data_IF_923025412760
#
_entry.id   IF_923025412760
#
_cell.length_a   1.000
_cell.length_b   1.000
_cell.length_c   1.000
_cell.angle_alpha   90.00
_cell.angle_beta   90.00
_cell.angle_gamma   90.00
#
_symmetry.space_group_name_H-M   'P 1'
#
loop_
_entity.id
_entity.type
_entity.pdbx_description
1 polymer ?
#
# COMPACT_ATOMS: atom_id res chain seq x y z
N UNK A 1 -13.07 27.70 -6.54
CA UNK A 1 -12.16 26.47 -6.28
C UNK A 1 -10.85 27.23 -7.15
N UNK A 2 -10.58 27.95 -7.28
CA UNK A 2 -9.39 28.31 -7.65
C UNK A 2 -8.13 29.44 -6.91
N UNK A 3 -8.82 28.84 -5.58
CA UNK A 3 -7.77 29.24 -4.59
C UNK A 3 -6.49 28.42 -3.96
N UNK A 4 -6.87 27.22 -4.48
CA UNK A 4 -5.81 25.90 -3.73
C UNK A 4 -4.63 26.25 -4.44
N UNK A 5 -3.47 26.51 -3.62
CA UNK A 5 -2.41 26.35 -4.13
C UNK A 5 -1.60 25.07 -4.83
N UNK A 6 -1.54 25.63 -6.34
CA UNK A 6 -0.49 23.93 -7.03
C UNK A 6 0.32 22.99 -6.27
N UNK A 7 1.15 23.55 -5.39
CA UNK A 7 1.69 23.07 -4.29
C UNK A 7 1.13 21.85 -3.56
N UNK A 8 -0.45 23.10 -2.82
CA UNK A 8 -1.06 21.46 -1.78
C UNK A 8 -1.74 20.65 -2.59
N UNK A 9 -2.10 20.79 -3.74
CA UNK A 9 -2.59 20.10 -5.24
C UNK A 9 -1.52 19.13 -5.02
N UNK A 10 -0.28 19.03 -5.71
CA UNK A 10 0.87 18.24 -5.30
C UNK A 10 0.92 17.41 -4.23
N UNK A 11 1.50 17.51 -3.59
CA UNK A 11 1.59 17.59 -2.25
C UNK A 11 0.37 16.43 -2.13
N UNK A 12 -1.11 16.30 -1.59
CA UNK A 12 -2.05 16.22 -1.95
C UNK A 12 -1.68 14.83 -2.62
N UNK A 13 -1.49 14.86 -4.07
CA UNK A 13 -1.58 13.36 -4.83
C UNK A 13 -0.75 12.93 -4.42
N UNK A 14 0.51 13.05 -3.86
CA UNK A 14 1.23 12.07 -3.67
C UNK A 14 1.04 11.59 -1.80
N UNK A 15 0.34 12.35 -1.69
CA UNK A 15 -0.43 11.36 -0.52
C UNK A 15 -1.62 10.09 -0.94
N UNK A 16 -2.50 10.73 -2.03
CA UNK A 16 -3.35 10.03 -2.37
C UNK A 16 -3.03 8.60 -3.49
N UNK A 17 -1.72 8.64 -3.76
CA UNK A 17 -1.07 7.69 -4.31
C UNK A 17 -1.05 6.82 -3.49
N UNK A 18 -1.13 6.33 -2.01
CA UNK A 18 -1.23 5.28 -1.58
C UNK A 18 -2.09 4.49 -1.29
N UNK A 19 -3.69 5.30 -1.57
CA UNK A 19 -4.67 4.75 -1.52
C UNK A 19 -5.23 4.30 -2.98
N UNK A 20 -4.74 5.23 -4.46
CA UNK A 20 -5.47 4.60 -5.31
C UNK A 20 -4.37 5.36 -6.92
N UNK A 21 -4.48 4.71 -7.59
CA UNK A 21 -3.40 5.08 -8.79
C UNK A 21 -4.60 6.46 -9.42
N UNK A 22 -3.05 7.43 -9.35
CA UNK A 22 -3.51 9.37 -9.83
C UNK A 22 -4.18 9.03 -11.05
N UNK A 23 -4.48 7.89 -12.00
CA UNK A 23 -5.15 7.90 -13.17
C UNK A 23 -6.68 8.35 -12.99
N UNK A 24 -7.31 8.17 -11.81
CA UNK A 24 -8.32 8.60 -11.45
C UNK A 24 -8.59 9.94 -11.39
N UNK A 25 -7.87 10.73 -10.93
CA UNK A 25 -7.65 11.90 -10.67
C UNK A 25 -6.92 12.91 -11.97
N UNK A 26 -6.71 12.60 -12.84
CA UNK A 26 -6.44 13.07 -14.16
C UNK A 26 -7.65 13.49 -15.07
N UNK A 27 -8.39 12.91 -14.62
CA UNK A 27 -9.80 13.34 -15.28
C UNK A 27 -10.80 14.97 -14.48
N UNK A 28 -9.82 15.15 -13.16
CA UNK A 28 -10.62 16.21 -12.21
C UNK A 28 -9.99 17.47 -13.41
N UNK A 29 -11.16 18.71 -13.16
CA UNK A 29 -10.84 19.97 -14.24
C UNK A 29 -9.68 21.01 -13.34
N UNK A 30 -9.21 21.37 -14.36
CA UNK A 30 -8.15 22.38 -13.99
C UNK A 30 -6.46 21.94 -13.43
N UNK A 31 -6.41 22.98 -12.47
CA UNK A 31 -4.82 22.34 -11.62
C UNK A 31 -5.18 20.67 -11.22
N UNK A 32 -6.45 20.23 -10.54
CA UNK A 32 -6.17 18.72 -9.86
C UNK A 32 -5.68 17.95 -11.35
N UNK A 33 -6.33 17.78 -12.63
CA UNK A 33 -6.18 17.03 -13.72
C UNK A 33 -4.69 17.05 -13.96
N UNK A 34 -4.42 18.36 -13.96
CA UNK A 34 -3.12 18.75 -14.49
C UNK A 34 -2.10 18.46 -13.58
N UNK A 35 -2.18 18.04 -12.36
CA UNK A 35 -1.14 17.84 -11.35
C UNK A 35 -1.12 16.02 -11.77
N UNK A 36 -2.73 15.71 -11.45
CA UNK A 36 -2.50 14.06 -11.84
C UNK A 36 -1.57 13.79 -12.77
N UNK A 37 -2.37 14.38 -13.92
CA UNK A 37 -1.58 13.80 -15.35
C UNK A 37 0.07 13.93 -14.82
N UNK A 38 0.77 14.91 -14.52
CA UNK A 38 2.39 15.23 -14.22
C UNK A 38 2.85 14.26 -12.98
N UNK A 39 2.25 13.36 -11.65
CA UNK A 39 2.11 12.35 -10.96
C UNK A 39 2.44 11.22 -11.65
N UNK A 40 1.47 11.10 -13.37
CA UNK A 40 1.28 9.48 -13.47
C UNK A 40 2.38 9.90 -14.34
N UNK A 41 3.06 10.68 -15.42
CA UNK A 41 3.60 10.63 -16.07
C UNK A 41 5.24 10.45 -15.35
N UNK A 42 5.17 11.49 -14.50
CA UNK A 42 6.80 11.58 -14.08
C UNK A 42 6.89 10.70 -12.87
N UNK A 43 6.14 10.36 -12.15
CA UNK A 43 5.97 9.82 -10.40
C UNK A 43 6.88 8.37 -10.80
N UNK A 44 7.91 8.65 -9.73
CA UNK A 44 8.49 7.29 -9.63
C UNK A 44 8.61 7.08 -8.24
N UNK A 45 9.25 5.69 -7.82
CA UNK A 45 9.40 5.27 -6.41
C UNK A 45 11.44 5.10 -6.65
N UNK A 46 11.80 5.73 -5.30
CA UNK A 46 13.36 5.06 -5.07
C UNK A 46 13.21 4.09 -4.43
N UNK A 47 14.16 2.78 -4.53
CA UNK A 47 14.28 1.84 -2.99
C UNK A 47 15.65 1.68 -2.72
N UNK A 48 16.03 1.82 -1.73
CA UNK A 48 17.73 1.37 -1.05
C UNK A 48 17.12 -0.06 -0.40
N UNK A 49 18.05 -0.83 -1.17
CA UNK A 49 18.14 -2.63 -0.64
C UNK A 49 18.79 -3.14 0.03
N UNK A 50 18.48 -3.48 1.20
CA UNK A 50 19.04 -4.13 2.18
C UNK A 50 19.23 -5.15 2.35
N UNK A 51 20.28 -5.86 1.46
CA UNK A 51 20.57 -7.48 1.77
C UNK A 51 21.02 -7.68 2.10
N UNK A 52 20.38 -8.92 2.62
CA UNK A 52 21.50 -9.67 3.60
C UNK A 52 22.20 -8.97 5.23
N UNK A 53 21.26 -8.02 5.64
CA UNK A 53 21.61 -6.71 6.58
C UNK A 53 22.90 -5.73 5.62
N UNK A 54 23.08 -5.74 4.60
CA UNK A 54 24.04 -4.59 4.33
C UNK A 54 23.35 -3.84 2.83
N UNK A 55 24.09 -2.89 2.62
CA UNK A 55 23.37 -2.08 1.80
C UNK A 55 24.13 -2.83 0.55
N UNK A 56 23.02 -2.78 -0.13
CA UNK A 56 22.94 -3.35 -2.07
C UNK A 56 22.91 -2.11 -2.58
N UNK A 57 21.89 -1.84 -3.09
CA UNK A 57 22.33 -0.89 -4.11
C UNK A 57 20.58 0.18 -4.21
N UNK A 58 20.64 1.12 -5.08
CA UNK A 58 19.51 2.08 -5.35
C UNK A 58 19.18 1.22 -6.60
N UNK A 59 17.40 1.43 -6.99
CA UNK A 59 16.55 1.35 -8.11
C UNK A 59 15.65 2.02 -7.92
N UNK A 60 14.84 2.24 -8.98
CA UNK A 60 13.82 3.18 -9.51
C UNK A 60 12.84 2.66 -10.43
N UNK A 61 11.43 2.95 -9.71
CA UNK A 61 10.56 2.19 -10.58
C UNK A 61 9.18 3.00 -10.92
N UNK A 62 8.52 2.98 -12.14
CA UNK A 62 7.05 3.54 -12.42
C UNK A 62 6.34 3.01 -11.25
N UNK A 63 4.93 3.41 -11.37
CA UNK A 63 3.80 3.28 -10.82
C UNK A 63 2.69 1.88 -10.95
N UNK A 64 3.78 1.34 -12.25
CA UNK A 64 3.61 0.43 -12.45
C UNK A 64 4.71 -1.24 -12.01
N UNK A 65 5.60 -0.70 -11.24
CA UNK A 65 6.21 -1.10 -10.74
C UNK A 65 7.35 -1.40 -11.83
N UNK A 66 7.54 -1.18 -12.87
CA UNK A 66 8.58 -1.35 -13.94
C UNK A 66 10.04 -0.54 -13.32
N UNK A 67 11.03 -0.80 -13.62
CA UNK A 67 12.62 -0.55 -13.32
C UNK A 67 12.59 0.54 -14.42
N UNK A 68 13.30 1.85 -14.11
CA UNK A 68 13.60 2.62 -14.22
C UNK A 68 14.99 2.74 -14.93
N UNK A 69 15.50 2.92 -15.90
CA UNK A 69 16.64 3.31 -16.24
C UNK A 69 17.13 4.32 -16.42
N UNK A 70 17.70 5.13 -14.48
CA UNK A 70 18.31 6.32 -14.52
C UNK A 70 19.63 7.28 -15.72
N UNK A 71 20.54 6.48 -16.84
CA UNK A 71 21.52 6.80 -17.45
C UNK A 71 20.40 7.10 -19.10
N UNK A 72 18.94 6.97 -19.07
CA UNK A 72 18.46 7.40 -20.37
C UNK A 72 17.63 8.67 -19.75
N UNK A 73 16.90 8.33 -18.75
CA UNK A 73 15.82 9.49 -18.28
C UNK A 73 16.00 10.07 -17.02
N UNK A 74 16.33 11.92 -16.66
CA UNK A 74 16.78 12.36 -15.57
C UNK A 74 15.48 12.38 -14.13
N UNK A 75 15.53 11.75 -13.27
CA UNK A 75 14.21 12.07 -12.31
C UNK A 75 14.31 12.94 -11.62
N UNK A 76 13.34 13.69 -11.38
CA UNK A 76 13.44 14.88 -10.31
C UNK A 76 12.89 14.84 -9.03
N UNK A 77 13.63 14.98 -8.10
CA UNK A 77 13.04 14.65 -6.78
C UNK A 77 11.57 14.53 -6.16
N UNK A 78 11.22 16.35 -7.03
CA UNK A 78 10.02 16.85 -6.96
C UNK A 78 8.65 16.16 -7.16
N UNK A 79 8.82 15.01 -7.78
CA UNK A 79 8.06 13.76 -8.71
C UNK A 79 8.36 12.68 -8.16
N UNK A 80 9.18 12.34 -7.29
CA UNK A 80 9.20 11.02 -6.48
C UNK A 80 8.00 11.00 -5.49
N UNK A 81 7.58 10.07 -5.68
CA UNK A 81 6.18 10.12 -4.57
C UNK A 81 6.48 9.31 -3.66
N UNK A 82 6.78 7.74 -3.75
CA UNK A 82 7.53 7.09 -2.61
C UNK A 82 8.96 7.22 -2.86
N UNK A 83 9.15 6.48 -1.57
CA UNK A 83 10.77 5.78 -0.99
C UNK A 83 10.46 4.88 -0.07
N UNK A 84 10.97 3.85 -0.45
CA UNK A 84 11.49 2.25 0.12
C UNK A 84 12.98 1.94 0.80
N UNK A 85 12.41 1.74 2.09
CA UNK A 85 13.92 0.59 2.55
C UNK A 85 13.28 -0.88 2.45
N UNK A 86 14.24 -1.20 1.71
CA UNK A 86 13.27 -3.17 1.02
C UNK A 86 14.49 -3.66 1.91
N UNK A 87 14.34 -4.82 2.69
CA UNK A 87 14.98 -5.56 3.40
C UNK A 87 14.73 -6.69 2.43
N UNK A 88 15.72 -7.64 1.71
CA UNK A 88 15.45 -8.82 1.20
C UNK A 88 16.54 -9.49 1.66
N UNK A 89 16.25 -11.00 1.67
CA UNK A 89 17.65 -12.32 1.89
C UNK A 89 17.68 -12.79 0.53
N UNK A 90 19.00 -13.52 0.52
CA UNK A 90 19.22 -13.90 -0.78
C UNK A 90 20.00 -15.10 -0.45
N UNK A 91 20.23 -16.48 -1.30
CA UNK A 91 20.69 -17.73 -0.64
C UNK A 91 22.89 -17.08 -1.02
N UNK A 92 22.95 -15.96 -1.76
CA UNK A 92 24.12 -15.45 -2.64
C UNK A 92 25.08 -15.15 -1.01
N UNK A 93 26.15 -15.11 -1.70
CA UNK A 93 27.43 -14.85 -0.87
C UNK A 93 26.97 -13.29 0.12
N UNK A 94 27.20 -13.52 1.61
CA UNK A 94 26.94 -12.18 2.37
C UNK A 94 27.82 -11.42 1.34
N UNK A 95 27.05 -10.10 1.33
CA UNK A 95 27.87 -8.73 0.74
C UNK A 95 28.96 -8.25 1.41
N UNK A 96 30.14 -7.49 1.29
CA UNK A 96 30.86 -7.40 2.41
C UNK A 96 30.17 -5.86 3.13
N UNK A 97 30.82 -6.10 4.11
CA UNK A 97 30.46 -5.16 5.25
C UNK A 97 30.03 -4.19 5.00
N UNK A 98 29.28 -3.23 4.45
CA UNK A 98 29.16 -1.68 4.42
C UNK A 98 29.75 -0.98 5.99
N UNK A 99 30.22 -0.19 5.59
CA UNK A 99 31.14 0.67 6.57
C UNK A 99 30.02 1.74 6.96
N UNK A 100 29.38 2.50 5.64
CA UNK A 100 28.88 3.43 5.25
C UNK A 100 27.15 3.53 5.14
N UNK A 101 26.59 2.58 5.42
CA UNK A 101 25.86 2.13 5.84
C UNK A 101 24.44 3.10 6.39
N UNK A 102 24.79 3.47 7.34
CA UNK A 102 24.11 4.00 8.13
C UNK A 102 24.14 5.47 8.05
N UNK A 103 25.07 6.17 7.12
CA UNK A 103 25.32 7.59 6.33
C UNK A 103 24.50 7.52 5.28
N UNK A 104 24.27 6.56 4.81
CA UNK A 104 23.75 6.55 3.46
C UNK A 104 22.07 6.43 4.34
N UNK A 105 21.85 5.82 5.05
CA UNK A 105 20.60 5.58 5.45
C UNK A 105 20.41 6.95 5.60
N UNK A 106 20.65 7.69 6.95
CA UNK A 106 19.97 8.93 7.02
C UNK A 106 20.55 9.86 6.29
N UNK A 107 21.05 10.13 5.07
CA UNK A 107 20.92 11.07 3.59
C UNK A 107 19.40 10.82 3.28
N UNK A 108 19.21 9.13 2.86
CA UNK A 108 17.72 8.75 1.94
C UNK A 108 17.14 9.31 2.94
N UNK A 109 17.25 9.19 4.10
CA UNK A 109 15.49 9.24 5.02
C UNK A 109 15.36 10.84 5.21
N UNK A 110 16.12 11.68 4.37
CA UNK A 110 15.93 13.14 4.45
C UNK A 110 15.36 13.49 3.43
N UNK A 111 15.42 12.84 2.18
CA UNK A 111 15.05 12.93 0.92
C UNK A 111 13.34 12.84 0.91
N UNK A 112 12.72 13.89 0.01
CA UNK A 112 11.34 13.96 -0.22
C UNK A 112 10.81 12.64 -0.65
N UNK A 113 9.49 12.54 -0.60
CA UNK A 113 8.83 11.34 -1.09
C UNK A 113 8.44 10.65 -0.01
N UNK A 114 7.59 9.98 0.55
CA UNK A 114 6.70 9.36 1.83
C UNK A 114 7.43 7.93 1.57
N UNK A 115 7.79 7.64 3.49
CA UNK A 115 8.74 6.60 3.59
C UNK A 115 7.85 5.37 3.66
N UNK A 116 8.09 4.30 2.99
CA UNK A 116 7.54 2.93 3.35
C UNK A 116 9.01 2.18 3.49
N UNK A 117 8.41 1.22 4.10
CA UNK A 117 9.35 -0.22 4.66
C UNK A 117 9.23 -1.58 4.02
N UNK A 118 9.47 -2.08 2.97
CA UNK A 118 9.09 -3.66 2.83
C UNK A 118 10.60 -4.17 3.66
N UNK A 119 9.49 -5.52 4.50
CA UNK A 119 10.55 -7.01 4.73
C UNK A 119 9.87 -8.07 3.85
N UNK A 120 11.18 -8.47 3.60
CA UNK A 120 11.09 -9.79 2.44
C UNK A 120 12.17 -10.71 2.54
N UNK A 121 12.41 -11.02 4.15
CA UNK A 121 13.32 -11.64 4.35
C UNK A 121 13.44 -12.08 6.11
N UNK A 122 14.27 -13.20 6.37
CA UNK A 122 15.01 -13.19 7.76
C UNK A 122 16.14 -12.73 8.33
N UNK A 123 16.64 -11.98 7.44
CA UNK A 123 17.34 -11.10 8.24
C UNK A 123 16.80 -9.60 9.08
N UNK A 124 15.69 -9.62 8.77
CA UNK A 124 15.21 -8.78 9.73
C UNK A 124 15.07 -8.30 11.22
N UNK A 125 15.79 -7.97 11.66
CA UNK A 125 16.03 -8.25 13.38
C UNK A 125 15.62 -7.59 14.31
N UNK A 126 15.75 -8.05 15.11
CA UNK A 126 14.97 -6.70 17.12
C UNK A 126 15.80 -5.74 16.58
N UNK A 127 17.27 -5.36 16.11
CA UNK A 127 18.41 -4.31 15.80
C UNK A 127 17.12 -3.59 14.69
N UNK A 128 17.12 -3.82 13.44
CA UNK A 128 16.56 -3.43 12.40
C UNK A 128 14.53 -3.00 12.67
N UNK A 129 14.05 -3.64 13.60
CA UNK A 129 12.25 -3.92 14.28
C UNK A 129 12.61 -2.38 15.09
N UNK A 130 13.85 -2.09 16.00
CA UNK A 130 13.98 -0.52 16.73
C UNK A 130 14.27 0.21 15.78
N UNK A 131 14.77 0.49 14.83
CA UNK A 131 15.71 1.70 13.77
C UNK A 131 14.69 2.21 13.17
N UNK A 132 14.11 0.97 12.90
CA UNK A 132 12.49 1.46 11.67
C UNK A 132 11.17 1.60 12.39
N UNK A 133 11.11 1.35 13.62
CA UNK A 133 10.03 1.91 14.18
C UNK A 133 10.21 3.32 15.27
N UNK A 134 11.67 3.66 14.84
CA UNK A 134 11.98 5.44 15.22
C UNK A 134 11.96 6.31 13.78
N UNK A 135 11.44 5.58 12.67
CA UNK A 135 11.68 6.61 11.92
C UNK A 135 10.26 7.19 12.02
N UNK A 136 9.86 8.38 12.31
CA UNK A 136 8.84 9.31 12.32
C UNK A 136 8.35 9.54 10.87
N UNK A 137 8.83 9.58 9.96
CA UNK A 137 8.06 9.70 8.69
C UNK A 137 7.84 8.50 8.31
N UNK A 138 7.67 7.00 8.47
CA UNK A 138 7.56 6.15 8.07
C UNK A 138 6.01 5.84 8.18
N UNK A 139 5.41 5.75 6.27
CA UNK A 139 3.80 5.57 7.05
C UNK A 139 3.19 4.09 6.13
N UNK A 140 3.84 3.67 5.24
CA UNK A 140 3.64 2.09 4.75
C UNK A 140 4.52 1.12 5.28
N UNK A 141 4.29 0.00 5.97
CA UNK A 141 5.03 -1.40 5.69
C UNK A 141 4.03 -2.28 4.62
N UNK A 142 5.48 -3.34 4.15
CA UNK A 142 4.94 -4.08 3.28
C UNK A 142 5.68 -5.25 3.99
N UNK A 143 5.09 -6.30 4.65
CA UNK A 143 5.47 -7.89 4.98
C UNK A 143 5.45 -8.79 3.85
N UNK A 144 6.17 -9.40 3.18
CA UNK A 144 6.35 -10.74 2.31
C UNK A 144 6.52 -12.08 2.80
N UNK A 145 7.66 -11.73 4.18
CA UNK A 145 8.00 -12.88 5.09
C UNK A 145 6.98 -12.91 6.18
N UNK A 146 7.62 -14.15 6.75
CA UNK A 146 6.93 -14.80 8.13
C UNK A 146 6.83 -13.34 9.35
N UNK A 147 5.36 -13.81 10.13
CA UNK A 147 5.59 -12.86 10.86
C UNK A 147 6.49 -13.52 12.61
N UNK A 148 8.14 -13.11 12.28
CA UNK A 148 8.95 -13.55 13.18
C UNK A 148 8.42 -12.69 14.47
N UNK A 149 9.59 -12.63 15.74
CA UNK A 149 9.32 -11.58 16.72
C UNK A 149 9.74 -10.24 16.42
N UNK A 150 10.82 -10.07 15.73
CA UNK A 150 10.78 -8.89 15.15
C UNK A 150 10.14 -7.62 14.26
N UNK A 151 9.46 -8.41 13.56
CA UNK A 151 8.27 -8.33 12.64
C UNK A 151 6.82 -7.44 13.61
N UNK A 152 6.68 -8.90 14.69
CA UNK A 152 5.54 -8.19 15.96
C UNK A 152 5.90 -7.21 16.50
N UNK A 153 7.49 -7.19 17.04
CA UNK A 153 7.97 -5.95 17.57
C UNK A 153 7.71 -4.25 16.62
N UNK A 154 8.27 -4.94 15.51
CA UNK A 154 7.98 -3.59 14.87
C UNK A 154 6.52 -2.97 14.68
N UNK A 155 5.12 -4.39 14.21
CA UNK A 155 4.21 -3.39 14.08
C UNK A 155 3.30 -3.32 15.49
N UNK A 156 4.03 -4.14 16.68
CA UNK A 156 3.34 -2.87 17.65
C UNK A 156 4.00 -1.62 18.03
N UNK A 157 5.03 -0.98 17.88
CA UNK A 157 5.82 -0.29 18.15
C UNK A 157 4.83 0.59 17.28
N UNK A 158 4.75 0.41 16.00
CA UNK A 158 4.05 1.53 14.87
C UNK A 158 2.71 1.61 15.42
N UNK A 159 2.26 0.37 15.91
CA UNK A 159 0.62 0.68 16.23
C UNK A 159 0.67 1.62 17.32
N UNK A 160 1.49 1.26 18.84
CA UNK A 160 1.28 2.75 19.40
C UNK A 160 1.57 3.99 19.17
N UNK A 161 2.11 4.01 18.10
CA UNK A 161 2.67 5.27 17.49
C UNK A 161 1.66 6.27 16.86
N UNK A 162 0.78 5.27 16.38
CA UNK A 162 -0.23 5.52 15.21
C UNK A 162 0.32 6.50 14.53
N UNK A 163 1.16 6.41 13.27
CA UNK A 163 1.69 6.73 12.65
C UNK A 163 1.49 6.22 10.73
N UNK A 164 1.18 4.87 10.86
CA UNK A 164 0.87 3.95 9.71
C UNK A 164 -0.54 4.53 9.12
N UNK A 165 -0.59 5.16 7.35
CA UNK A 165 -1.66 4.83 6.69
C UNK A 165 -1.73 3.88 5.97
N UNK A 166 -0.61 3.07 5.88
CA UNK A 166 -1.37 1.67 4.96
C UNK A 166 -0.35 0.83 5.33
N UNK A 167 -0.76 -0.62 5.52
CA UNK A 167 -0.49 -1.45 6.08
C UNK A 167 -0.89 -3.33 5.10
N UNK A 168 0.51 -3.60 4.76
CA UNK A 168 0.49 -4.17 3.84
C UNK A 168 0.97 -5.81 4.07
N UNK A 169 0.48 -7.17 3.98
CA UNK A 169 0.65 -8.55 4.21
C UNK A 169 0.46 -9.89 3.54
N UNK A 170 1.88 -10.40 3.27
CA UNK A 170 1.58 -10.97 1.86
C UNK A 170 1.66 -12.95 2.29
N UNK A 171 1.76 -13.32 3.64
CA UNK A 171 1.28 -14.08 4.33
C UNK A 171 0.26 -14.70 5.24
N UNK A 172 0.08 -16.05 5.11
CA UNK A 172 -0.63 -16.62 5.65
C UNK A 172 -1.18 -16.35 7.36
N UNK A 173 -2.32 -15.45 7.62
CA UNK A 173 -2.78 -15.23 8.64
C UNK A 173 -3.60 -16.33 9.58
N UNK A 174 -3.67 -17.10 9.99
CA UNK A 174 -4.06 -17.74 10.62
C UNK A 174 -4.51 -17.95 12.06
N UNK A 175 -3.99 -16.96 13.13
CA UNK A 175 -4.59 -16.82 14.08
C UNK A 175 -5.56 -15.29 14.46
N UNK A 176 -6.57 -15.31 15.56
CA UNK A 176 -7.05 -14.35 16.12
C UNK A 176 -6.27 -13.55 16.82
N UNK A 177 -5.19 -13.18 17.26
CA UNK A 177 -4.07 -12.39 17.63
C UNK A 177 -4.30 -11.33 16.49
N UNK A 178 -3.42 -12.21 15.46
CA UNK A 178 -3.44 -11.45 14.22
C UNK A 178 -4.67 -10.66 13.30
N UNK A 179 -5.70 -10.89 13.17
CA UNK A 179 -6.92 -10.29 13.37
C UNK A 179 -7.13 -9.16 14.60
N UNK A 180 -7.36 -9.35 15.69
CA UNK A 180 -7.25 -8.42 16.64
C UNK A 180 -6.54 -7.52 16.53
N UNK A 181 -4.96 -7.41 16.22
CA UNK A 181 -4.11 -6.42 15.85
C UNK A 181 -4.60 -5.52 14.10
N UNK A 182 -4.84 -6.60 13.17
CA UNK A 182 -5.38 -5.40 12.16
C UNK A 182 -6.30 -4.71 12.36
N UNK A 183 -7.49 -5.63 13.13
CA UNK A 183 -8.85 -4.52 13.80
C UNK A 183 -8.24 -3.17 14.54
N UNK A 184 -7.39 -3.18 15.58
CA UNK A 184 -6.78 -2.01 16.05
C UNK A 184 -6.24 -1.06 14.98
N UNK A 185 -5.42 -1.89 13.93
CA UNK A 185 -4.36 -0.31 12.81
C UNK A 185 -6.30 0.02 12.30
N UNK A 186 -6.97 -0.62 11.78
CA UNK A 186 -8.15 -0.31 11.06
C UNK A 186 -9.18 0.83 12.26
N UNK A 187 -8.61 0.79 13.46
CA UNK A 187 -9.46 1.87 14.57
C UNK A 187 -9.05 3.07 14.90
N UNK A 188 -7.41 3.01 14.16
CA UNK A 188 -7.05 4.53 14.47
C UNK A 188 -7.48 5.31 13.50
N UNK A 189 -7.15 6.69 13.63
CA UNK A 189 -7.51 8.23 12.78
C UNK A 189 -7.04 7.71 11.41
N UNK A 190 -5.71 7.53 11.67
CA UNK A 190 -4.90 8.28 10.39
C UNK A 190 -4.42 7.05 9.52
N UNK A 191 -5.10 6.26 9.68
CA UNK A 191 -4.58 4.55 9.06
C UNK A 191 -6.18 4.58 7.89
N UNK A 192 -5.29 3.74 6.65
CA UNK A 192 -6.61 4.33 5.83
C UNK A 192 -6.16 2.79 4.63
N UNK A 193 -5.67 1.86 4.73
CA UNK A 193 -5.17 1.15 3.75
C UNK A 193 -4.80 -0.44 4.37
N UNK A 194 -5.62 -1.34 4.62
CA UNK A 194 -4.89 -2.86 4.77
C UNK A 194 -4.74 -3.41 3.26
N UNK A 195 -3.75 -4.20 3.21
CA UNK A 195 -3.54 -5.12 1.88
C UNK A 195 -3.32 -6.62 2.22
N UNK A 196 -3.70 -7.23 1.45
CA UNK A 196 -3.73 -8.44 2.25
C UNK A 196 -3.62 -9.87 0.79
N UNK A 197 -2.39 -10.49 0.98
CA UNK A 197 -2.53 -11.00 -0.55
C UNK A 197 -2.71 -12.40 -0.20
N UNK A 198 -2.85 -13.21 0.73
CA UNK A 198 -3.66 -14.29 1.26
C UNK A 198 -4.86 -14.35 1.63
N UNK A 199 -5.47 -15.63 0.54
CA UNK A 199 -7.08 -15.36 1.38
C UNK A 199 -6.90 -16.38 2.53
N UNK A 200 -8.02 -15.39 3.61
CA UNK A 200 -8.11 -16.21 4.88
C UNK A 200 -10.12 -15.85 5.29
N UNK A 201 -10.67 -16.75 5.06
CA UNK A 201 -12.38 -16.64 4.92
C UNK A 201 -12.57 -16.10 6.60
N UNK A 202 -12.17 -17.03 7.66
CA UNK A 202 -12.29 -16.58 8.81
C UNK A 202 -12.18 -15.36 9.34
N UNK A 203 -10.49 -14.92 8.75
CA UNK A 203 -9.86 -13.37 9.45
C UNK A 203 -10.36 -12.41 8.91
N UNK A 204 -11.28 -12.37 7.47
CA UNK A 204 -12.11 -11.80 6.29
C UNK A 204 -13.35 -11.29 6.88
N UNK A 205 -14.10 -12.55 7.55
CA UNK A 205 -15.28 -12.48 8.06
C UNK A 205 -15.10 -12.14 9.58
N UNK A 206 -14.34 -11.75 10.18
CA UNK A 206 -14.36 -11.35 11.40
C UNK A 206 -13.42 -9.63 11.19
N UNK A 207 -12.67 -9.04 10.49
CA UNK A 207 -12.36 -7.95 9.87
C UNK A 207 -13.99 -7.50 9.50
N UNK A 208 -14.58 -7.94 8.67
CA UNK A 208 -15.76 -7.32 8.11
C UNK A 208 -16.94 -7.71 9.61
N UNK A 209 -17.30 -8.10 10.13
CA UNK A 209 -17.64 -8.39 11.35
C UNK A 209 -17.31 -6.92 12.44
N UNK A 210 -15.77 -6.23 12.63
CA UNK A 210 -15.50 -5.64 12.74
C UNK A 210 -15.79 -4.08 12.78
N UNK A 211 -15.21 -3.93 11.74
CA UNK A 211 -15.69 -2.38 10.84
C UNK A 211 -17.29 -2.76 10.28
N UNK A 212 -18.26 -3.48 9.99
CA UNK A 212 -19.66 -3.30 9.97
C UNK A 212 -20.18 -2.98 11.59
N UNK A 213 -19.45 -2.87 12.51
CA UNK A 213 -19.92 -2.24 13.82
C UNK A 213 -19.28 -1.16 14.06
N UNK A 214 -18.60 -0.63 13.42
CA UNK A 214 -18.20 0.37 13.51
C UNK A 214 -18.01 1.58 11.91
N UNK A 215 -18.75 1.30 11.18
CA UNK A 215 -19.00 2.01 10.35
C UNK A 215 -18.53 3.50 9.81
N UNK A 216 -18.68 4.02 10.78
CA UNK A 216 -18.99 5.81 10.93
C UNK A 216 -17.35 6.05 11.51
N UNK A 217 -16.19 5.03 11.90
CA UNK A 217 -15.00 5.47 12.47
C UNK A 217 -14.30 4.64 11.20
N UNK A 218 -14.73 3.91 9.97
CA UNK A 218 -13.98 3.22 9.32
C UNK A 218 -14.25 4.14 7.90
N UNK A 219 -15.02 5.34 8.02
CA UNK A 219 -15.21 6.58 6.75
C UNK A 219 -13.79 6.57 6.13
N UNK A 220 -13.53 6.20 4.93
CA UNK A 220 -12.07 7.07 4.40
C UNK A 220 -11.14 5.69 4.09
N UNK A 221 -11.85 4.35 4.58
CA UNK A 221 -10.64 3.61 4.62
C UNK A 221 -10.81 2.47 3.99
N UNK A 222 -9.88 1.27 3.27
CA UNK A 222 -10.12 0.39 2.50
C UNK A 222 -9.68 -0.95 2.87
N UNK A 223 -10.12 -2.00 2.96
CA UNK A 223 -9.59 -3.54 3.07
C UNK A 223 -9.61 -3.58 1.57
N UNK A 224 -8.44 -4.13 0.80
CA UNK A 224 -7.81 -4.99 -0.25
C UNK A 224 -7.33 -6.10 0.16
N UNK A 225 -7.95 -6.96 -1.26
CA UNK A 225 -7.54 -8.39 -1.03
C UNK A 225 -7.30 -8.51 -2.27
N UNK A 226 -6.09 -9.01 -2.62
CA UNK A 226 -4.85 -9.95 -4.00
C UNK A 226 -5.24 -10.85 -4.29
N UNK A 227 -6.78 -11.22 -4.13
CA UNK A 227 -7.10 -12.67 -4.55
C UNK A 227 -8.45 -12.52 -4.59
N UNK A 228 -8.95 -13.68 -5.46
CA UNK A 228 -10.54 -13.93 -5.30
C UNK A 228 -11.17 -13.92 -4.42
N UNK A 229 -11.97 -12.95 -3.69
CA UNK A 229 -12.75 -13.22 -2.92
C UNK A 229 -14.43 -12.85 -3.24
N UNK A 230 -15.40 -13.46 -2.36
CA UNK A 230 -16.83 -12.44 -2.55
C UNK A 230 -16.88 -12.35 -1.22
N UNK A 231 -17.03 -10.47 -1.56
CA UNK A 231 -17.13 -9.30 -0.23
C UNK A 231 -18.71 -8.59 -0.49
N UNK A 232 -19.22 -9.01 -1.19
CA UNK A 232 -21.07 -8.43 -0.75
C UNK A 232 -21.96 -9.96 -0.80
N UNK A 233 -23.26 -9.98 -0.60
CA UNK A 233 -24.27 -10.55 -0.60
C UNK A 233 -25.19 -10.22 -0.70
N UNK A 234 -26.21 -11.19 -0.58
CA UNK A 234 -27.60 -10.27 -1.58
C UNK A 234 -28.31 -8.85 -0.91
N UNK A 235 -27.20 -8.54 0.42
CA UNK A 235 -28.06 -7.19 0.79
C UNK A 235 -27.28 -6.25 0.25
N UNK A 236 -26.50 -6.18 -0.91
CA UNK A 236 -25.50 -5.15 -1.58
C UNK A 236 -26.53 -5.14 -3.57
N UNK A 237 -26.91 -4.14 -3.33
CA UNK A 237 -27.12 -3.35 -4.74
C UNK A 237 -25.88 -3.09 -5.59
N UNK A 238 -25.59 -4.34 -7.27
CA UNK A 238 -25.17 -4.02 -7.86
C UNK A 238 -25.09 -2.71 -8.73
N UNK A 239 -23.86 -1.78 -8.62
CA UNK A 239 -24.38 0.01 -8.72
C UNK A 239 -23.97 -0.15 -10.12
N UNK A 240 -23.06 -0.87 -10.95
CA UNK A 240 -22.75 -0.83 -12.15
C UNK A 240 -21.69 -1.51 -13.03
N UNK A 241 -21.12 -1.74 -13.94
CA UNK A 241 -19.90 -2.13 -14.19
C UNK A 241 -19.12 -0.69 -14.14
N UNK A 242 -18.42 -0.08 -13.77
CA UNK A 242 -17.88 1.16 -13.40
C UNK A 242 -16.52 1.49 -14.82
N UNK A 243 -16.56 0.40 -15.34
CA UNK A 243 -15.37 0.09 -16.07
C UNK A 243 -15.05 -1.34 -16.88
N UNK A 244 -14.36 -1.63 -17.99
CA UNK A 244 -13.99 -2.75 -17.78
C UNK A 244 -13.24 -3.55 -17.34
N UNK A 245 -12.05 -3.21 -16.77
CA UNK A 245 -12.18 -3.80 -15.48
C UNK A 245 -12.41 -4.13 -14.10
N UNK A 246 -13.61 -3.16 -13.83
CA UNK A 246 -14.45 -2.96 -12.11
C UNK A 246 -15.68 -3.39 -12.27
N UNK A 247 -16.39 -4.21 -11.55
CA UNK A 247 -17.70 -4.06 -11.03
C UNK A 247 -17.72 -3.79 -9.36
N UNK A 248 -18.70 -2.69 -9.44
CA UNK A 248 -18.99 -2.62 -7.80
C UNK A 248 -20.41 -2.51 -6.87
N UNK A 249 -20.62 -3.21 -5.76
CA UNK A 249 -21.40 -3.15 -5.47
C UNK A 249 -21.81 -2.39 -4.32
N UNK A 250 -22.88 -1.87 -3.79
CA UNK A 250 -23.40 -0.92 -2.72
C UNK A 250 -24.22 -1.28 -1.88
N UNK A 251 -23.76 -1.41 -0.37
CA UNK A 251 -24.75 -1.56 0.74
C UNK A 251 -24.70 -0.06 1.39
N UNK A 252 -25.24 0.84 1.43
CA UNK A 252 -25.11 2.09 1.84
C UNK A 252 -23.91 3.07 1.74
N UNK A 253 -23.32 2.91 3.27
CA UNK A 253 -21.72 3.68 3.46
C UNK A 253 -20.66 2.63 2.83
N UNK A 254 -21.15 1.09 2.38
CA UNK A 254 -20.03 0.29 2.25
C UNK A 254 -19.91 -0.25 0.82
N UNK A 255 -19.02 -0.40 -0.15
CA UNK A 255 -18.77 -0.09 -1.28
C UNK A 255 -17.70 -1.48 -1.51
N UNK A 256 -18.49 -2.65 -1.84
CA UNK A 256 -17.41 -3.75 -2.08
C UNK A 256 -16.77 -4.09 -4.25
N UNK A 257 -15.62 -3.82 -4.15
CA UNK A 257 -14.65 -3.31 -5.36
C UNK A 257 -14.50 -4.79 -5.85
N UNK A 258 -14.22 -5.15 -7.18
CA UNK A 258 -13.92 -6.46 -7.64
C UNK A 258 -13.34 -5.75 -8.97
N UNK A 259 -12.18 -6.17 -9.40
CA UNK A 259 -11.20 -6.14 -10.48
C UNK A 259 -10.80 -7.25 -11.19
N UNK A 260 -10.73 -7.35 -12.49
CA UNK A 260 -10.55 -8.14 -13.25
C UNK A 260 -9.89 -7.63 -14.48
N UNK A 261 -8.26 -7.90 -14.72
CA UNK A 261 -7.65 -7.26 -16.03
C UNK A 261 -7.62 -7.87 -17.21
N UNK A 262 -7.94 -8.98 -17.26
CA UNK A 262 -8.42 -9.30 -18.51
C UNK A 262 -9.90 -9.32 -18.84
N UNK A 263 -10.87 -8.26 -18.55
CA UNK A 263 -12.32 -8.60 -19.05
C UNK A 263 -12.39 -7.08 -19.72
N UNK A 264 -13.13 -7.27 -20.62
CA UNK A 264 -13.68 -6.30 -22.17
C UNK A 264 -15.28 -5.73 -21.55
N UNK A 265 -15.38 -4.90 -22.31
CA UNK A 265 -16.58 -4.63 -22.09
C UNK A 265 -18.02 -5.51 -22.11
N UNK A 266 -17.55 -6.66 -23.20
CA UNK A 266 -18.19 -7.43 -23.64
C UNK A 266 -18.70 -8.81 -22.40
N UNK A 267 -17.59 -8.92 -21.36
CA UNK A 267 -17.37 -10.05 -20.56
C UNK A 267 -18.91 -9.91 -19.77
N UNK A 268 -19.31 -10.91 -19.93
CA UNK A 268 -20.96 -10.87 -18.57
C UNK A 268 -20.27 -10.82 -17.01
N UNK A 269 -20.69 -10.22 -16.45
CA UNK A 269 -20.89 -10.77 -14.73
C UNK A 269 -20.62 -12.08 -14.43
N UNK A 270 -21.09 -12.82 -14.64
CA UNK A 270 -20.81 -14.43 -14.20
C UNK A 270 -19.19 -14.46 -14.48
N UNK A 271 -19.00 -14.18 -15.94
CA UNK A 271 -17.93 -14.70 -16.82
C UNK A 271 -16.51 -13.36 -15.83
N UNK A 272 -17.33 -12.28 -15.59
CA UNK A 272 -15.88 -11.26 -15.10
C UNK A 272 -15.77 -11.65 -13.55
N UNK A 273 -16.70 -12.21 -12.89
CA UNK A 273 -16.71 -12.70 -11.33
C UNK A 273 -15.83 -14.07 -11.12
N UNK A 274 -15.81 -14.62 -12.47
CA UNK A 274 -14.45 -15.93 -12.34
C UNK A 274 -13.64 -15.55 -12.35
N UNK A 275 -12.79 -14.78 -12.74
CA UNK A 275 -11.03 -14.76 -12.86
C UNK A 275 -10.61 -13.02 -12.51
N UNK A 276 -11.95 -12.79 -11.07
CA UNK A 276 -11.35 -11.49 -10.11
C UNK A 276 -9.93 -11.79 -9.59
N UNK A 277 -9.17 -10.60 -9.76
CA UNK A 277 -7.91 -10.99 -9.59
C UNK A 277 -7.84 -10.21 -7.93
N UNK A 278 -8.52 -8.92 -7.72
CA UNK A 278 -8.16 -8.55 -6.77
C UNK A 278 -9.77 -8.01 -6.48
N UNK A 279 -10.08 -7.50 -4.88
CA UNK A 279 -11.17 -7.28 -4.50
C UNK A 279 -11.23 -6.27 -3.41
N UNK A 280 -12.27 -5.54 -3.03
CA UNK A 280 -12.00 -4.54 -1.86
C UNK A 280 -13.22 -3.95 -1.30
N UNK A 281 -13.11 -3.41 -0.20
CA UNK A 281 -13.89 -3.13 0.74
C UNK A 281 -13.39 -1.36 1.29
N UNK A 282 -14.40 -0.59 0.51
CA UNK A 282 -14.18 1.06 0.72
C UNK A 282 -15.36 1.21 1.88
N UNK A 283 -15.42 1.87 2.60
CA UNK A 283 -16.49 2.48 3.66
C UNK A 283 -16.21 4.54 3.04
N UNK A 284 -17.38 4.56 2.42
CA UNK A 284 -18.10 5.91 1.90
C UNK A 284 -18.77 6.69 2.96
#
# INVERSE_FOLDING_TARGET
MDHVPVSFIEDLLKDLTILNDATEYTRLPKNYGKCAKQVKEKGHYKTLVIQNGNFDSFYYTNDEHNEIDTKTRTLTPKFRVHKYVEFIDDDEEPLPKSDNLTNILDEFLKEPGMLGLHVDGNSFNSKWAKICSAWESLRQVSISSDFTDSVWQLLHNLLKQEQLICLGLSEDYDGSEEVAFLGAFLQQKQFRNLRLSAWNEEVMNQLMLLTYRNKEKNLGKTITWYCKATLHDDSFECKERIGEGCISYRNGVVIANYYNDVATLETSVEKFMEDVDQCEIVFV
#
